data_IF_317723840471
#
_entry.id   IF_317723840471
#
_cell.length_a   1.000
_cell.length_b   1.000
_cell.length_c   1.000
_cell.angle_alpha   90.00
_cell.angle_beta   90.00
_cell.angle_gamma   90.00
#
_symmetry.space_group_name_H-M   'P 1'
#
loop_
_entity.id
_entity.type
_entity.pdbx_description
1 polymer ?
#
# COMPACT_ATOMS: atom_id res chain seq x y z
N UNK A 1 0.82 -6.15 -21.62
CA UNK A 1 -0.25 -7.14 -21.23
C UNK A 1 0.38 -8.66 -21.53
N UNK A 2 1.56 -8.88 -21.73
CA UNK A 2 2.48 -10.08 -22.46
C UNK A 2 3.25 -10.47 -21.10
N UNK A 3 3.47 -10.25 -20.20
CA UNK A 3 5.20 -10.06 -19.17
C UNK A 3 4.32 -11.05 -17.94
N UNK A 4 4.75 -11.70 -17.35
CA UNK A 4 4.79 -12.25 -16.14
C UNK A 4 5.99 -12.37 -15.29
N UNK A 5 6.02 -11.97 -14.10
CA UNK A 5 6.72 -12.43 -12.93
C UNK A 5 7.21 -13.93 -13.13
N UNK A 6 8.60 -14.01 -12.94
CA UNK A 6 8.92 -15.69 -12.59
C UNK A 6 10.02 -15.36 -11.88
N UNK A 7 9.80 -16.28 -10.81
CA UNK A 7 10.68 -15.97 -9.47
C UNK A 7 12.12 -17.07 -9.73
N UNK A 8 13.15 -16.88 -9.65
CA UNK A 8 14.46 -17.53 -10.21
C UNK A 8 14.25 -18.95 -10.02
N UNK A 9 13.71 -19.62 -8.74
CA UNK A 9 14.17 -20.85 -8.23
C UNK A 9 13.09 -21.59 -8.52
N UNK A 10 11.55 -20.68 -8.57
CA UNK A 10 10.13 -21.56 -9.42
C UNK A 10 9.33 -21.16 -9.88
N UNK A 11 7.97 -21.46 -10.32
CA UNK A 11 7.17 -21.10 -11.12
C UNK A 11 6.38 -20.37 -9.73
N UNK A 12 5.95 -19.52 -10.40
CA UNK A 12 5.11 -18.42 -9.51
C UNK A 12 3.40 -19.13 -10.63
N UNK A 13 2.35 -19.68 -9.83
CA UNK A 13 1.21 -20.07 -10.56
C UNK A 13 0.40 -18.67 -11.43
N UNK A 14 -0.48 -18.93 -12.17
CA UNK A 14 -1.10 -18.13 -12.85
C UNK A 14 -2.39 -17.87 -11.84
N UNK A 15 -2.90 -16.49 -11.76
CA UNK A 15 -4.13 -16.83 -10.58
C UNK A 15 -4.72 -17.43 -11.08
N UNK A 16 -5.69 -18.46 -10.16
CA UNK A 16 -6.40 -19.27 -9.97
C UNK A 16 -7.60 -18.23 -9.52
N UNK A 17 -8.74 -17.59 -10.13
CA UNK A 17 -9.72 -17.26 -9.02
C UNK A 17 -11.06 -18.23 -8.69
N UNK A 18 -11.39 -18.77 -9.20
CA UNK A 18 -11.55 -20.43 -8.18
C UNK A 18 -10.95 -20.89 -6.87
N UNK A 19 -9.79 -21.13 -7.09
CA UNK A 19 -9.26 -21.92 -5.89
C UNK A 19 -9.02 -20.23 -4.79
N UNK A 20 -8.98 -19.10 -5.60
CA UNK A 20 -8.61 -18.52 -4.41
C UNK A 20 -10.30 -17.98 -3.36
N UNK A 21 -11.46 -18.04 -4.37
CA UNK A 21 -12.51 -17.89 -3.57
C UNK A 21 -13.11 -19.16 -3.06
N UNK A 22 -12.30 -20.55 -3.24
CA UNK A 22 -12.37 -21.52 -1.87
C UNK A 22 -11.39 -21.33 -0.71
N UNK A 23 -9.94 -20.01 -1.11
CA UNK A 23 -9.73 -20.15 0.43
C UNK A 23 -10.08 -18.92 0.80
N UNK A 24 -10.87 -18.23 0.29
CA UNK A 24 -11.46 -16.60 1.01
C UNK A 24 -13.21 -16.93 1.66
N UNK A 25 -13.53 -18.31 1.17
CA UNK A 25 -15.19 -18.72 1.17
C UNK A 25 -15.49 -18.11 2.46
N UNK A 26 -16.58 -17.26 2.85
CA UNK A 26 -17.06 -17.13 4.14
C UNK A 26 -15.88 -16.20 5.29
N UNK A 27 -14.88 -15.89 4.49
CA UNK A 27 -13.64 -14.69 5.23
C UNK A 27 -13.96 -13.22 4.60
N UNK A 28 -13.21 -12.50 5.69
CA UNK A 28 -13.05 -10.86 5.33
C UNK A 28 -11.47 -10.89 5.28
N UNK A 29 -11.80 -9.70 3.99
CA UNK A 29 -9.86 -9.42 4.05
C UNK A 29 -10.55 -7.79 3.51
N UNK A 30 -9.37 -7.10 4.36
CA UNK A 30 -9.24 -5.69 4.48
C UNK A 30 -7.89 -5.34 3.81
N UNK A 31 -7.79 -4.16 2.66
CA UNK A 31 -6.99 -3.28 2.04
C UNK A 31 -6.37 -2.01 2.82
N UNK A 32 -5.89 -2.13 3.63
CA UNK A 32 -5.66 -0.70 4.71
C UNK A 32 -4.30 0.02 4.41
N UNK A 33 -4.66 0.98 3.56
CA UNK A 33 -3.70 1.53 3.10
C UNK A 33 -4.46 2.81 1.91
N UNK A 34 -2.94 3.47 1.48
CA UNK A 34 -3.10 4.25 0.64
C UNK A 34 -4.12 4.20 -1.12
N UNK A 35 -4.03 4.81 -2.04
CA UNK A 35 -4.67 4.58 -3.37
C UNK A 35 -3.91 3.83 -4.35
N UNK A 36 -3.04 3.37 -3.79
CA UNK A 36 -2.21 2.28 -4.28
C UNK A 36 -2.62 0.78 -3.97
N UNK A 37 -3.12 0.80 -2.31
CA UNK A 37 -3.70 -0.52 -1.78
C UNK A 37 -5.22 -0.67 -2.67
N UNK A 38 -5.83 0.69 -2.76
CA UNK A 38 -7.37 0.41 -3.67
C UNK A 38 -6.80 0.03 -4.93
N UNK A 39 -6.00 0.37 -5.56
CA UNK A 39 -5.14 -0.24 -7.12
C UNK A 39 -5.08 -1.66 -6.78
N UNK A 40 -4.83 -2.34 -5.68
CA UNK A 40 -4.47 -3.96 -5.97
C UNK A 40 -5.91 -4.37 -5.63
N UNK A 41 -6.50 -3.88 -4.58
CA UNK A 41 -8.03 -4.66 -4.25
C UNK A 41 -8.94 -4.39 -5.79
N UNK A 42 -9.03 -3.16 -6.87
CA UNK A 42 -9.43 -3.05 -7.79
C UNK A 42 -8.69 -3.82 -9.19
N UNK A 43 -7.68 -4.18 -8.94
CA UNK A 43 -7.01 -5.75 -9.98
C UNK A 43 -7.66 -7.28 -9.56
N UNK A 44 -7.61 -6.85 -8.03
CA UNK A 44 -8.22 -8.47 -7.29
C UNK A 44 -9.32 -8.90 -8.05
N UNK A 45 -10.58 -7.68 -8.22
CA UNK A 45 -12.01 -7.55 -8.33
C UNK A 45 -11.79 -8.16 -9.47
N UNK A 46 -10.58 -7.15 -10.79
CA UNK A 46 -10.85 -7.97 -12.25
C UNK A 46 -10.52 -9.14 -12.26
N UNK A 47 -9.57 -10.02 -11.71
CA UNK A 47 -8.73 -11.34 -11.31
C UNK A 47 -10.05 -12.10 -11.56
N UNK A 48 -11.06 -12.15 -10.06
CA UNK A 48 -11.46 -12.69 -9.80
C UNK A 48 -13.41 -13.09 -10.44
N UNK A 49 -12.96 -11.78 -11.54
CA UNK A 49 -14.52 -11.76 -12.31
C UNK A 49 -15.66 -11.60 -11.80
N UNK A 50 -15.69 -11.39 -10.70
CA UNK A 50 -16.54 -11.35 -9.62
C UNK A 50 -17.48 -9.71 -10.05
N UNK A 51 -18.68 -9.89 -10.45
CA UNK A 51 -19.61 -8.69 -10.37
C UNK A 51 -20.08 -7.98 -9.01
N UNK A 52 -19.77 -6.65 -8.81
CA UNK A 52 -19.82 -6.36 -7.47
C UNK A 52 -20.72 -5.48 -7.22
N UNK A 53 -21.14 -4.96 -6.07
CA UNK A 53 -22.26 -4.24 -5.86
C UNK A 53 -21.66 -3.02 -4.93
N UNK A 54 -21.44 -1.75 -5.42
CA UNK A 54 -21.00 -0.18 -4.48
C UNK A 54 -21.93 -0.32 -3.61
N UNK A 55 -21.75 -0.70 -2.47
CA UNK A 55 -22.69 -0.08 -1.41
C UNK A 55 -22.37 1.33 -0.94
N UNK A 56 -22.96 2.34 -1.20
CA UNK A 56 -22.66 3.13 -1.27
C UNK A 56 -22.77 3.55 0.41
N UNK A 57 -21.75 3.98 0.68
CA UNK A 57 -21.09 3.91 2.05
C UNK A 57 -21.00 5.82 2.12
N UNK A 58 -21.49 6.25 3.03
CA UNK A 58 -21.74 7.79 3.11
C UNK A 58 -20.32 8.60 3.96
N UNK A 59 -19.30 7.48 3.78
CA UNK A 59 -18.22 8.42 3.63
C UNK A 59 -16.80 7.68 2.60
N UNK A 60 -15.88 9.03 2.29
CA UNK A 60 -15.03 8.40 1.11
C UNK A 60 -13.47 7.88 1.38
N UNK A 61 -14.24 6.72 2.73
CA UNK A 61 -12.95 6.23 3.43
C UNK A 61 -13.40 4.91 3.86
N UNK A 62 -14.28 3.98 3.34
CA UNK A 62 -14.39 2.67 2.89
C UNK A 62 -15.22 2.18 1.86
N UNK A 63 -14.88 1.00 0.80
CA UNK A 63 -15.46 0.78 -0.30
C UNK A 63 -15.50 -0.85 0.21
N UNK A 64 -16.58 -1.00 0.59
CA UNK A 64 -17.24 -2.52 0.98
C UNK A 64 -17.49 -3.33 -0.46
N UNK A 65 -16.98 -4.21 -0.44
CA UNK A 65 -17.32 -5.42 -1.98
C UNK A 65 -17.90 -6.96 -1.10
N UNK A 66 -19.15 -6.11 -1.31
CA UNK A 66 -19.70 -7.47 -0.86
C UNK A 66 -19.66 -8.77 -2.21
N UNK A 67 -18.65 -9.73 -2.11
CA UNK A 67 -18.81 -11.02 -3.66
C UNK A 67 -19.31 -11.98 -2.70
N UNK A 68 -19.77 -12.28 -3.83
CA UNK A 68 -20.78 -13.53 -3.11
C UNK A 68 -20.06 -14.58 -2.70
N UNK A 69 -18.79 -14.98 -2.28
CA UNK A 69 -18.24 -16.26 -1.50
C UNK A 69 -17.83 -15.06 -0.87
N UNK A 70 -17.28 -13.72 -0.09
CA UNK A 70 -16.39 -13.00 0.81
C UNK A 70 -16.68 -11.23 0.88
N UNK A 71 -16.36 -10.85 1.69
CA UNK A 71 -16.31 -9.43 2.01
C UNK A 71 -15.28 -9.21 1.84
N UNK A 72 -14.51 -8.13 0.77
CA UNK A 72 -13.49 -7.20 0.88
C UNK A 72 -13.74 -5.86 1.05
N UNK A 73 -12.71 -4.87 1.43
CA UNK A 73 -12.88 -3.85 2.11
C UNK A 73 -11.70 -3.11 1.87
N UNK A 74 -12.01 -2.21 1.09
CA UNK A 74 -10.54 -0.54 1.57
C UNK A 74 -10.94 -0.27 2.43
N UNK A 75 -10.42 -0.59 3.49
CA UNK A 75 -9.98 1.37 4.57
C UNK A 75 -9.38 2.18 3.87
N UNK A 76 -9.09 3.08 3.62
CA UNK A 76 -8.34 4.25 3.36
C UNK A 76 -7.28 4.79 4.35
N UNK A 77 -6.53 5.03 4.40
CA UNK A 77 -5.19 5.64 5.36
C UNK A 77 -4.17 6.07 4.72
N UNK A 78 -4.00 7.08 4.21
CA UNK A 78 -2.21 7.12 3.68
C UNK A 78 -0.99 7.32 4.90
N UNK A 79 -0.93 6.84 6.22
CA UNK A 79 0.04 6.91 6.65
C UNK A 79 -0.23 5.46 7.98
N UNK A 80 -1.02 4.90 7.72
CA UNK A 80 -1.56 3.80 8.88
C UNK A 80 -1.75 4.68 10.28
N UNK A 81 -0.81 5.78 10.57
CA UNK A 81 -1.29 6.23 11.56
C UNK A 81 -2.48 7.49 11.72
N UNK A 82 -2.81 8.10 12.65
CA UNK A 82 -3.85 9.01 13.00
C UNK A 82 -3.47 10.72 12.07
N UNK A 83 -3.89 10.78 11.15
CA UNK A 83 -3.71 12.21 10.39
C UNK A 83 -4.78 12.77 10.71
N UNK A 84 -4.45 14.57 10.75
CA UNK A 84 -5.32 15.60 11.02
C UNK A 84 -6.63 15.92 9.67
N UNK A 85 -7.66 16.15 10.36
CA UNK A 85 -9.01 15.92 9.08
C UNK A 85 -8.59 17.45 8.37
N UNK A 86 -7.88 18.48 8.15
CA UNK A 86 -6.87 19.26 7.35
C UNK A 86 -6.65 18.58 6.17
N UNK A 87 -6.39 17.69 6.10
CA UNK A 87 -5.85 16.74 4.89
C UNK A 87 -6.45 17.23 3.75
N UNK A 88 -5.96 18.21 2.76
CA UNK A 88 -6.17 18.51 1.65
C UNK A 88 -5.43 17.50 0.23
N UNK A 89 -5.39 16.90 -0.48
CA UNK A 89 -4.79 16.09 -1.26
C UNK A 89 -3.79 17.07 -2.14
N UNK A 90 -4.42 18.34 -2.14
CA UNK A 90 -3.85 19.59 -3.35
C UNK A 90 -3.35 20.72 -2.24
N UNK A 91 -3.10 20.40 -0.59
CA UNK A 91 -2.74 21.59 -0.19
C UNK A 91 -1.17 22.03 0.01
N UNK A 92 -0.41 22.83 -0.44
CA UNK A 92 0.54 22.99 -0.03
C UNK A 92 1.16 23.09 1.24
N UNK A 93 0.08 22.88 2.42
CA UNK A 93 0.29 23.18 3.78
C UNK A 93 0.41 21.81 4.35
N UNK A 94 1.88 21.84 4.96
CA UNK A 94 2.29 20.71 5.75
C UNK A 94 1.18 19.84 6.26
N UNK A 95 0.15 18.53 6.32
CA UNK A 95 -0.39 17.71 6.52
C UNK A 95 0.23 17.40 8.29
N UNK A 96 -0.49 17.31 9.44
CA UNK A 96 0.11 16.64 10.61
C UNK A 96 -0.14 14.95 10.38
N UNK A 97 0.61 14.58 10.72
CA UNK A 97 0.13 12.86 11.80
C UNK A 97 1.21 12.34 13.19
N UNK A 98 -0.02 11.60 13.54
CA UNK A 98 0.62 11.60 15.30
C UNK A 98 1.22 9.91 14.79
N UNK A 99 2.38 10.54 14.65
CA UNK A 99 3.26 9.23 15.25
C UNK A 99 3.34 7.70 16.04
N UNK A 100 2.50 7.92 17.02
CA UNK A 100 2.05 7.04 18.22
C UNK A 100 0.74 6.87 18.38
N UNK A 101 -0.20 7.24 17.40
CA UNK A 101 -1.69 6.65 17.41
C UNK A 101 -1.99 6.14 15.85
N UNK A 102 -2.43 5.14 15.68
CA UNK A 102 -2.92 4.58 14.71
C UNK A 102 -4.18 5.35 14.03
N UNK A 103 -4.73 4.97 12.90
CA UNK A 103 -5.58 5.73 12.50
C UNK A 103 -6.91 5.20 13.00
N UNK A 104 -8.04 5.63 13.20
CA UNK A 104 -9.18 5.29 14.16
C UNK A 104 -9.57 4.45 13.27
N UNK A 105 -9.45 4.60 12.30
CA UNK A 105 -10.63 4.19 11.31
C UNK A 105 -10.69 2.49 10.92
N UNK A 106 -9.26 2.07 10.59
CA UNK A 106 -8.78 0.75 10.59
C UNK A 106 -9.04 0.66 11.70
N UNK A 107 -8.14 0.99 12.78
CA UNK A 107 -7.77 0.12 14.48
C UNK A 107 -9.57 -0.05 15.00
N UNK A 108 -10.38 0.20 14.20
CA UNK A 108 -11.87 -0.18 14.74
C UNK A 108 -12.52 -1.28 14.22
N UNK A 109 -11.84 -1.33 13.08
CA UNK A 109 -12.41 -2.38 12.40
C UNK A 109 -11.93 -3.88 12.48
N UNK A 110 -10.24 -3.40 12.54
CA UNK A 110 -9.40 -4.65 11.95
C UNK A 110 -9.56 -5.86 12.61
N UNK A 111 -10.00 -5.86 13.90
CA UNK A 111 -10.45 -7.01 14.59
C UNK A 111 -11.18 -8.22 14.09
N UNK A 112 -12.20 -7.54 12.83
CA UNK A 112 -13.47 -8.36 12.11
C UNK A 112 -12.72 -8.54 11.23
N UNK A 113 -11.29 -9.01 10.52
CA UNK A 113 -10.77 -9.51 9.24
C UNK A 113 -10.17 -10.71 9.75
N UNK A 114 -10.07 -11.74 8.98
CA UNK A 114 -9.57 -12.63 8.48
C UNK A 114 -8.05 -12.46 8.21
N UNK A 115 -8.13 -11.43 7.00
CA UNK A 115 -6.94 -11.52 6.22
C UNK A 115 -6.64 -9.70 6.17
N UNK A 116 -5.69 -9.19 6.36
CA UNK A 116 -5.27 -7.53 6.38
C UNK A 116 -4.37 -7.75 5.82
N UNK A 117 -4.49 -7.05 4.50
CA UNK A 117 -3.02 -6.26 3.58
C UNK A 117 -2.51 -4.75 4.00
N UNK A 118 -2.01 -4.76 4.51
CA UNK A 118 -1.29 -3.31 5.38
C UNK A 118 -0.29 -2.77 3.88
N UNK A 119 -0.32 -1.19 3.87
CA UNK A 119 0.43 -0.60 2.99
C UNK A 119 0.28 0.71 3.20
N UNK A 120 1.71 1.24 2.92
CA UNK A 120 1.99 2.51 3.28
C UNK A 120 3.59 3.42 2.40
N UNK A 121 3.81 4.47 1.99
CA UNK A 121 4.95 4.89 1.41
C UNK A 121 4.83 5.94 0.93
N UNK A 122 4.27 6.55 0.09
CA UNK A 122 4.37 7.90 -0.90
C UNK A 122 3.93 8.97 -0.17
N UNK A 123 3.23 9.07 0.29
CA UNK A 123 2.60 10.00 1.06
C UNK A 123 3.18 10.52 2.56
N UNK A 124 4.27 9.78 2.69
CA UNK A 124 5.44 10.21 3.41
C UNK A 124 6.67 11.15 2.67
N UNK A 125 6.30 11.42 1.73
CA UNK A 125 7.32 12.38 0.49
C UNK A 125 6.42 13.27 0.41
N UNK A 126 5.47 13.67 1.37
CA UNK A 126 4.94 14.99 1.31
C UNK A 126 5.53 15.69 2.51
N UNK A 127 4.95 16.80 2.45
CA UNK A 127 5.57 18.21 3.35
C UNK A 127 4.35 17.21 4.51
N UNK A 128 4.96 17.46 5.81
CA UNK A 128 4.45 16.80 7.08
C UNK A 128 4.79 17.35 8.25
N UNK A 129 4.01 17.47 9.72
CA UNK A 129 4.19 17.98 10.67
C UNK A 129 4.28 16.58 11.69
N UNK A 130 4.85 16.28 12.47
CA UNK A 130 5.29 15.21 13.13
C UNK A 130 4.81 15.33 14.62
N UNK A 131 3.48 14.71 15.03
CA UNK A 131 3.21 14.76 16.56
C UNK A 131 3.28 12.66 17.28
N UNK A 132 3.68 13.42 18.37
CA UNK A 132 3.98 12.43 19.41
C UNK A 132 3.95 12.83 21.02
N UNK A 133 2.06 11.99 21.48
CA UNK A 133 2.22 12.27 22.48
C UNK A 133 1.50 13.63 22.90
N UNK A 134 0.60 14.29 21.79
CA UNK A 134 0.39 15.33 21.34
C UNK A 134 0.97 16.52 21.43
N UNK A 135 2.17 16.49 21.40
CA UNK A 135 3.51 17.19 20.66
C UNK A 135 4.19 17.61 19.88
N UNK A 136 4.18 18.64 19.19
CA UNK A 136 5.08 18.42 17.72
C UNK A 136 6.23 18.02 17.87
N UNK A 137 7.46 17.33 17.54
CA UNK A 137 8.15 16.63 17.31
C UNK A 137 9.35 17.02 16.65
N UNK A 138 8.69 16.93 15.50
CA UNK A 138 9.29 17.41 14.06
C UNK A 138 8.47 17.57 12.67
N UNK A 139 9.41 17.82 11.74
CA UNK A 139 8.55 17.70 10.36
C UNK A 139 9.80 17.76 9.18
N UNK A 140 8.86 17.41 8.11
CA UNK A 140 9.39 17.18 6.70
C UNK A 140 9.14 18.87 6.29
N UNK A 141 9.88 19.58 5.65
CA UNK A 141 9.46 20.37 4.88
C UNK A 141 8.38 21.69 5.24
N UNK A 142 8.62 21.98 6.37
CA UNK A 142 7.78 23.04 7.31
C UNK A 142 8.14 24.30 7.46
N UNK A 143 9.19 24.96 6.62
CA UNK A 143 9.83 26.15 6.26
C UNK A 143 10.50 26.56 7.68
N UNK A 144 9.76 27.96 8.40
CA UNK A 144 10.28 28.61 9.42
C UNK A 144 9.79 27.94 10.56
N UNK A 145 8.92 26.88 10.73
CA UNK A 145 8.64 26.56 12.00
C UNK A 145 9.70 24.82 12.79
N UNK A 146 10.49 25.92 13.18
CA UNK A 146 11.45 24.21 13.55
C UNK A 146 11.24 24.09 15.11
N UNK A 147 10.62 23.20 15.44
CA UNK A 147 11.03 21.75 16.66
C UNK A 147 12.29 21.49 16.43
N UNK A 148 12.51 20.68 15.31
CA UNK A 148 13.45 19.35 14.65
C UNK A 148 13.57 19.12 13.75
N UNK A 149 14.44 19.45 12.63
CA UNK A 149 14.10 18.78 11.38
C UNK A 149 14.03 16.65 11.03
N UNK A 150 13.32 16.27 11.56
CA UNK A 150 12.90 14.59 10.91
C UNK A 150 12.66 14.20 10.24
N UNK A 151 13.62 13.21 9.72
CA UNK A 151 13.53 13.17 7.74
C UNK A 151 12.23 12.14 7.92
N UNK A 152 11.65 12.06 6.53
CA UNK A 152 10.86 11.13 6.19
C UNK A 152 11.06 9.66 7.28
N UNK A 153 12.10 9.05 6.88
CA UNK A 153 12.35 7.61 7.09
C UNK A 153 12.19 7.50 8.94
N UNK A 154 12.31 8.48 9.70
CA UNK A 154 12.05 8.38 11.03
C UNK A 154 10.19 8.24 11.13
N UNK A 155 9.54 9.09 10.83
CA UNK A 155 8.06 8.99 10.45
C UNK A 155 7.99 7.79 10.03
N UNK A 156 8.36 7.34 8.95
CA UNK A 156 7.62 6.18 8.46
C UNK A 156 8.02 5.11 9.01
N UNK A 157 9.17 4.54 10.04
CA UNK A 157 9.19 3.62 10.74
C UNK A 157 8.67 3.79 11.80
N UNK A 158 8.46 4.86 12.73
CA UNK A 158 7.07 4.96 13.57
C UNK A 158 6.01 4.36 13.03
N UNK A 159 5.24 4.97 12.56
CA UNK A 159 4.15 4.69 11.80
C UNK A 159 4.14 3.54 11.60
N UNK A 160 5.04 2.53 10.62
CA UNK A 160 4.69 1.22 10.79
C UNK A 160 4.81 0.45 11.74
N UNK A 161 6.46 0.90 12.94
CA UNK A 161 6.11 0.65 14.37
C UNK A 161 4.63 0.42 15.17
N UNK A 162 3.77 1.75 14.84
CA UNK A 162 2.86 2.15 15.77
C UNK A 162 1.65 0.89 15.03
N UNK A 163 1.94 0.98 13.64
CA UNK A 163 0.47 0.13 13.05
C UNK A 163 0.67 -1.89 13.57
N UNK A 164 2.08 -1.71 13.25
CA UNK A 164 2.07 -3.37 13.68
C UNK A 164 2.12 -3.27 15.38
N UNK A 165 2.73 -2.81 16.03
CA UNK A 165 2.25 -2.58 17.82
C UNK A 165 0.83 -2.70 18.22
N UNK A 166 -0.43 -1.81 17.38
CA UNK A 166 -1.28 -1.75 17.53
C UNK A 166 -2.00 -3.14 16.59
N UNK A 167 -2.01 -3.78 15.82
CA UNK A 167 -2.48 -5.21 15.31
C UNK A 167 -2.06 -5.97 16.56
N UNK A 168 -0.41 -6.21 17.11
CA UNK A 168 -0.08 -7.08 17.50
C UNK A 168 -1.07 -7.07 19.43
N UNK A 169 -0.97 -5.73 19.85
CA UNK A 169 -1.60 -5.28 21.07
C UNK A 169 -3.41 -5.77 20.83
N UNK A 170 -3.88 -5.63 19.91
CA UNK A 170 -5.67 -6.05 19.72
C UNK A 170 -5.90 -7.46 20.32
N UNK A 171 -6.78 -7.68 21.71
CA UNK A 171 -6.85 -8.37 22.10
C UNK A 171 -7.59 -9.59 21.32
N UNK A 172 -8.33 -9.27 20.39
CA UNK A 172 -9.69 -10.45 19.89
C UNK A 172 -9.02 -10.77 18.92
N UNK A 173 -7.75 -9.97 17.87
CA UNK A 173 -7.13 -10.03 16.55
C UNK A 173 -7.22 -11.65 16.26
N UNK A 174 -6.98 -12.10 15.58
CA UNK A 174 -6.51 -13.18 14.76
C UNK A 174 -5.99 -13.92 13.45
N UNK A 175 -6.59 -12.69 12.58
CA UNK A 175 -6.24 -12.83 11.47
C UNK A 175 -4.99 -12.97 11.16
N UNK A 176 -4.61 -13.17 9.33
CA UNK A 176 -3.22 -13.19 8.56
C UNK A 176 -2.85 -11.81 8.51
N UNK A 177 -1.81 -10.93 8.93
CA UNK A 177 -1.46 -9.73 8.25
C UNK A 177 -0.38 -9.83 7.35
N UNK A 178 -0.78 -8.87 6.08
CA UNK A 178 0.88 -9.24 5.27
C UNK A 178 0.33 -7.56 5.26
N UNK A 179 1.81 -7.49 4.93
CA UNK A 179 2.71 -6.16 4.49
C UNK A 179 2.56 -6.28 3.25
N UNK A 180 1.98 -5.40 2.00
CA UNK A 180 2.58 -5.25 0.85
C UNK A 180 4.03 -4.38 1.09
N UNK A 181 4.95 -4.46 0.42
CA UNK A 181 6.21 -3.54 0.33
C UNK A 181 5.87 -2.29 -0.53
N UNK A 182 6.64 -1.22 -0.79
CA UNK A 182 6.73 -0.32 -0.87
C UNK A 182 7.04 -0.32 -2.65
N UNK A 183 6.58 0.44 -3.33
CA UNK A 183 6.74 0.71 -5.01
C UNK A 183 6.99 2.38 -5.43
N UNK A 184 8.13 2.02 -5.90
CA UNK A 184 8.36 3.53 -6.27
C UNK A 184 7.39 3.64 -7.92
N UNK A 185 7.71 5.38 -7.69
CA UNK A 185 7.16 5.92 -9.18
C UNK A 185 8.55 5.72 -9.87
N UNK A 186 7.73 5.42 -11.30
CA UNK A 186 9.08 5.59 -12.69
C UNK A 186 8.56 6.78 -13.03
N UNK A 187 9.80 7.58 -12.88
CA UNK A 187 9.92 8.92 -13.46
C UNK A 187 11.24 9.33 -14.64
N UNK A 188 11.24 9.41 -15.68
CA UNK A 188 12.39 9.76 -16.17
C UNK A 188 12.98 11.25 -15.93
N UNK A 189 14.11 11.69 -16.38
CA UNK A 189 15.28 12.30 -16.25
C UNK A 189 15.13 12.96 -14.96
N UNK A 190 14.49 12.62 -13.98
CA UNK A 190 15.11 12.67 -12.64
C UNK A 190 13.77 13.88 -11.97
N UNK A 191 12.80 13.96 -12.95
CA UNK A 191 11.50 14.85 -12.44
C UNK A 191 11.25 13.92 -11.16
N UNK A 192 10.71 14.87 -10.14
CA UNK A 192 9.74 14.39 -9.57
C UNK A 192 8.47 14.24 -10.03
N UNK A 193 7.44 13.17 -9.14
CA UNK A 193 6.18 12.43 -10.37
C UNK A 193 4.96 13.83 -9.45
N UNK A 194 5.68 15.00 -9.18
CA UNK A 194 4.84 16.52 -8.91
C UNK A 194 5.09 17.22 -9.32
N UNK A 195 6.45 17.70 -10.54
CA UNK A 195 6.33 18.80 -10.99
C UNK A 195 7.26 17.97 -12.61
N UNK A 196 6.59 17.78 -13.22
CA UNK A 196 7.25 17.33 -15.11
C UNK A 196 7.81 15.76 -15.33
N UNK A 197 7.44 14.92 -14.47
CA UNK A 197 7.80 13.76 -14.50
C UNK A 197 7.16 13.00 -15.69
N UNK A 198 7.67 12.12 -16.85
CA UNK A 198 6.99 11.42 -17.49
C UNK A 198 7.66 10.05 -17.35
N UNK A 199 6.65 8.84 -17.63
CA UNK A 199 7.13 7.33 -17.45
C UNK A 199 6.18 6.84 -18.95
N UNK A 200 6.48 7.49 -20.30
CA UNK A 200 5.98 7.02 -21.51
C UNK A 200 6.71 5.38 -21.89
N UNK A 201 7.29 4.92 -21.21
CA UNK A 201 7.55 3.46 -21.25
C UNK A 201 7.02 2.22 -21.80
N UNK A 202 7.57 1.50 -22.91
CA UNK A 202 6.18 0.60 -23.30
C UNK A 202 6.70 -0.94 -23.26
N UNK A 203 7.98 -0.89 -22.46
CA UNK A 203 8.83 -2.20 -22.31
C UNK A 203 8.80 -2.13 -20.93
N UNK A 204 8.98 -3.63 -20.18
CA UNK A 204 9.39 -3.77 -19.47
C UNK A 204 10.92 -3.75 -19.41
N UNK A 205 11.49 -3.22 -18.33
CA UNK A 205 13.09 -3.36 -17.89
C UNK A 205 14.13 -4.66 -17.68
N UNK A 206 14.83 -4.20 -18.52
CA UNK A 206 15.86 -6.07 -18.19
C UNK A 206 16.24 -5.84 -16.45
N UNK A 207 17.11 -6.84 -15.89
CA UNK A 207 17.81 -6.70 -14.52
C UNK A 207 18.90 -5.75 -14.97
N UNK A 208 19.61 -5.77 -15.99
CA UNK A 208 20.34 -4.48 -16.03
C UNK A 208 20.00 -2.95 -15.72
N UNK A 209 18.79 -2.82 -16.40
CA UNK A 209 18.58 -1.81 -16.43
C UNK A 209 18.01 -1.52 -14.99
N UNK A 210 17.30 -1.95 -14.22
CA UNK A 210 16.09 -2.27 -12.95
C UNK A 210 17.20 -0.91 -12.19
N UNK A 211 16.50 0.01 -11.89
CA UNK A 211 16.78 0.68 -10.53
C UNK A 211 15.79 1.44 -9.32
N UNK A 212 16.21 0.70 -8.10
CA UNK A 212 15.35 1.26 -6.96
C UNK A 212 15.86 2.37 -6.72
N UNK A 213 15.28 3.49 -6.73
CA UNK A 213 15.53 4.65 -5.87
C UNK A 213 15.83 4.74 -4.61
N UNK A 214 17.12 5.56 -4.02
CA UNK A 214 17.79 5.57 -2.51
C UNK A 214 16.67 5.39 -1.71
N UNK A 215 15.48 6.69 -2.10
CA UNK A 215 14.13 6.42 -1.19
C UNK A 215 13.29 5.80 -0.81
N UNK A 216 13.44 4.78 -1.91
CA UNK A 216 12.50 3.69 -2.38
C UNK A 216 13.30 2.35 -1.33
N UNK A 217 14.81 2.53 -1.56
CA UNK A 217 15.48 1.24 -1.11
C UNK A 217 15.43 1.09 0.48
N UNK A 218 15.90 2.78 1.04
CA UNK A 218 15.67 2.97 2.35
C UNK A 218 14.23 2.66 2.82
N UNK A 219 13.43 3.28 2.21
CA UNK A 219 12.13 2.62 2.63
C UNK A 219 11.68 1.29 3.11
N UNK A 220 12.29 0.22 1.94
CA UNK A 220 11.86 -1.09 1.82
C UNK A 220 13.01 -1.90 2.85
N UNK A 221 14.16 -1.27 3.12
CA UNK A 221 15.02 -1.67 4.72
C UNK A 221 14.22 -1.36 5.53
N UNK A 222 13.74 -0.36 5.99
CA UNK A 222 12.50 -0.12 6.82
C UNK A 222 11.46 -0.77 7.26
N UNK A 223 10.72 -1.19 6.18
CA UNK A 223 9.78 -2.35 6.25
C UNK A 223 10.46 -3.55 6.70
N UNK A 224 11.37 -3.76 5.96
CA UNK A 224 11.60 -5.49 6.49
C UNK A 224 12.46 -5.56 7.68
N UNK A 225 12.96 -4.67 8.50
CA UNK A 225 13.46 -3.97 9.78
C UNK A 225 12.25 -4.47 10.74
N UNK A 226 11.08 -3.56 10.57
CA UNK A 226 9.65 -3.31 11.18
C UNK A 226 9.03 -4.56 11.09
N UNK A 227 8.91 -5.25 9.85
CA UNK A 227 7.88 -6.40 9.71
C UNK A 227 9.03 -8.03 10.50
N UNK A 228 9.98 -7.57 10.47
CA UNK A 228 10.73 -8.86 11.12
C UNK A 228 11.11 -8.97 12.53
N UNK A 229 11.09 -7.55 13.14
CA UNK A 229 10.28 -7.52 14.33
C UNK A 229 8.99 -7.82 14.91
N UNK A 230 7.79 -6.44 13.67
CA UNK A 230 6.24 -7.48 14.26
C UNK A 230 6.27 -8.68 14.14
N UNK A 231 6.77 -9.53 13.28
CA UNK A 231 6.72 -11.30 12.97
C UNK A 231 6.99 -12.02 14.11
N UNK A 232 8.47 -11.71 14.72
CA UNK A 232 9.00 -11.72 15.80
C UNK A 232 8.09 -12.33 17.42
N UNK A 233 7.48 -10.42 17.42
CA UNK A 233 6.83 -10.13 18.22
C UNK A 233 5.18 -11.07 18.54
N UNK A 234 4.74 -10.98 17.06
CA UNK A 234 3.21 -11.22 16.72
C UNK A 234 3.45 -12.93 17.22
N UNK A 235 4.37 -13.74 16.37
CA UNK A 235 4.25 -15.16 16.85
C UNK A 235 4.42 -15.67 18.59
N UNK A 236 4.77 -14.39 19.53
CA UNK A 236 4.48 -14.66 20.83
C UNK A 236 2.75 -15.09 21.19
N UNK A 237 2.17 -14.10 20.26
CA UNK A 237 1.05 -13.87 20.36
C UNK A 237 0.15 -14.66 19.51
N UNK A 238 0.52 -15.41 19.00
CA UNK A 238 0.19 -16.71 17.95
C UNK A 238 -0.26 -16.04 16.43
N UNK A 239 -0.35 -14.44 16.39
CA UNK A 239 -0.10 -14.01 15.23
C UNK A 239 0.42 -14.35 13.91
N UNK A 240 -0.08 -14.66 12.84
CA UNK A 240 0.53 -14.61 11.52
C UNK A 240 0.97 -13.77 10.52
N UNK A 241 2.33 -13.47 10.05
CA UNK A 241 2.64 -12.17 9.29
C UNK A 241 3.22 -12.55 8.03
N UNK A 242 2.62 -12.11 7.05
CA UNK A 242 3.37 -12.75 5.91
C UNK A 242 3.77 -11.38 4.65
N UNK A 243 5.46 -11.86 4.43
CA UNK A 243 5.50 -10.10 3.58
C UNK A 243 5.38 -10.48 1.82
N UNK A 244 4.29 -9.66 1.33
CA UNK A 244 3.95 -9.33 0.16
C UNK A 244 4.98 -8.51 0.13
N UNK A 245 5.59 -9.39 -1.01
CA UNK A 245 6.86 -8.47 -1.38
C UNK A 245 6.96 -8.38 -2.89
N UNK A 246 6.94 -7.07 -3.16
CA UNK A 246 6.55 -6.54 -4.69
C UNK A 246 7.53 -5.65 -4.59
N UNK A 247 8.42 -5.20 -4.39
CA UNK A 247 9.52 -3.91 -4.50
C UNK A 247 10.27 -4.15 -5.81
N UNK A 248 10.64 -5.18 -6.08
CA UNK A 248 11.34 -5.65 -7.03
C UNK A 248 11.11 -6.20 -8.57
N UNK A 249 9.83 -6.72 -8.45
CA UNK A 249 9.14 -6.85 -9.46
C UNK A 249 8.72 -6.00 -9.91
N UNK A 250 8.33 -4.63 -9.28
CA UNK A 250 7.48 -3.50 -9.84
C UNK A 250 8.70 -2.50 -10.08
N UNK A 251 9.49 -2.55 -9.77
CA UNK A 251 10.91 -1.89 -10.40
C UNK A 251 11.65 -2.24 -11.93
N UNK A 252 10.69 -3.55 -11.98
CA UNK A 252 11.30 -3.93 -13.82
C UNK A 252 10.00 -3.53 -14.60
N UNK A 253 8.83 -3.36 -14.05
CA UNK A 253 7.44 -2.53 -14.71
C UNK A 253 7.63 -0.96 -15.14
N UNK A 254 8.38 -0.14 -15.55
CA UNK A 254 7.99 1.07 -15.31
C UNK A 254 6.96 1.40 -16.85
N UNK A 255 6.72 0.53 -17.84
CA UNK A 255 5.75 0.12 -18.91
C UNK A 255 4.28 -0.24 -18.22
N UNK A 256 4.20 0.11 -17.05
CA UNK A 256 2.88 -0.82 -16.40
C UNK A 256 2.32 0.62 -15.55
N UNK A 257 2.68 1.81 -15.84
CA UNK A 257 1.66 3.16 -15.39
C UNK A 257 0.69 3.90 -16.72
N UNK A 258 -0.39 4.24 -15.99
CA UNK A 258 -1.38 4.39 -16.73
C UNK A 258 -0.96 5.95 -17.62
N UNK A 259 0.38 7.06 -17.25
CA UNK A 259 0.19 8.07 -17.87
C UNK A 259 -0.62 8.78 -17.95
N UNK A 260 -0.52 9.69 -19.02
CA UNK A 260 -2.01 10.08 -19.27
C UNK A 260 -3.38 9.78 -19.27
N UNK A 261 -3.59 8.29 -19.19
CA UNK A 261 -4.35 7.50 -19.00
C UNK A 261 -4.99 7.41 -17.97
N UNK A 262 -4.42 8.23 -16.63
CA UNK A 262 -4.89 8.03 -15.24
C UNK A 262 -5.96 8.67 -15.20
N UNK A 263 -6.69 9.17 -15.76
CA UNK A 263 -7.79 10.89 -15.78
C UNK A 263 -8.73 10.70 -16.35
N UNK A 264 -9.74 10.89 -15.73
CA UNK A 264 -10.91 10.97 -16.61
C UNK A 264 -10.98 11.64 -17.93
N UNK A 265 -10.93 11.48 -19.47
CA UNK A 265 -10.93 12.16 -20.33
C UNK A 265 -11.49 13.58 -20.44
N UNK A 266 -11.98 13.86 -19.42
CA UNK A 266 -13.20 15.22 -19.30
C UNK A 266 -12.03 16.46 -18.37
N UNK A 267 -10.96 15.57 -17.71
CA UNK A 267 -10.05 16.09 -16.52
C UNK A 267 -9.13 17.04 -17.50
N UNK A 268 -8.86 18.22 -17.65
CA UNK A 268 -7.72 18.41 -17.69
C UNK A 268 -6.37 18.32 -16.69
N UNK A 269 -5.95 17.12 -16.34
CA UNK A 269 -4.89 17.20 -15.33
C UNK A 269 -3.54 17.14 -16.78
N UNK A 270 -2.12 18.12 -16.24
CA UNK A 270 -1.07 18.64 -16.83
C UNK A 270 -0.20 17.49 -16.40
N UNK A 271 -0.88 16.86 -15.48
CA UNK A 271 0.45 15.59 -14.88
C UNK A 271 -0.07 14.65 -15.45
N UNK A 272 1.07 13.70 -15.77
CA UNK A 272 1.48 11.79 -16.10
C UNK A 272 0.96 11.49 -14.57
N UNK A 273 0.37 10.24 -14.78
CA UNK A 273 0.28 9.20 -13.47
C UNK A 273 1.58 8.18 -13.74
N UNK A 274 2.81 8.16 -12.93
CA UNK A 274 3.65 7.15 -13.01
C UNK A 274 3.92 6.64 -11.43
N UNK A 275 2.69 6.82 -10.82
CA UNK A 275 2.78 6.24 -9.57
C UNK A 275 1.22 4.92 -9.66
N UNK A 276 0.06 5.13 -9.91
CA UNK A 276 -0.38 4.24 -10.15
C UNK A 276 -0.38 3.18 -11.36
N UNK A 277 -0.87 2.06 -11.20
CA UNK A 277 -0.55 0.77 -12.63
C UNK A 277 -1.83 0.47 -13.20
N UNK A 278 -2.10 0.13 -14.09
CA UNK A 278 -2.90 0.04 -15.34
C UNK A 278 -3.59 -1.62 -15.16
N UNK A 279 -4.48 -1.35 -15.31
CA UNK A 279 -5.38 -2.72 -15.17
C UNK A 279 -6.17 -3.17 -16.35
N UNK A 280 -5.62 -4.13 -16.96
CA UNK A 280 -4.89 -5.32 -16.45
C UNK A 280 -3.42 -4.59 -16.61
N UNK A 281 -2.44 -5.09 -15.68
CA UNK A 281 -0.89 -5.18 -16.12
C UNK A 281 -0.21 -5.24 -14.97
N UNK A 282 0.58 -4.87 -14.40
CA UNK A 282 1.88 -5.70 -13.42
C UNK A 282 1.29 -5.95 -12.24
N UNK A 283 0.59 -5.23 -11.48
CA UNK A 283 -0.26 -5.09 -10.57
C UNK A 283 -1.18 -6.49 -10.04
N UNK A 284 -0.81 -7.05 -11.16
CA UNK A 284 -1.97 -8.29 -11.04
C UNK A 284 -1.25 -9.09 -10.51
N UNK A 285 0.44 -9.23 -10.89
CA UNK A 285 1.26 -10.02 -9.99
C UNK A 285 1.44 -10.07 -8.31
N UNK A 286 1.02 -8.95 -7.87
CA UNK A 286 0.90 -8.84 -6.42
C UNK A 286 -0.70 -9.81 -6.04
N UNK A 287 -1.42 -9.92 -6.82
CA UNK A 287 -2.92 -10.87 -6.59
C UNK A 287 -2.16 -12.50 -6.83
N UNK A 288 -1.09 -12.59 -7.64
CA UNK A 288 -0.65 -13.88 -8.24
C UNK A 288 0.22 -14.27 -6.32
N UNK A 289 0.74 -13.48 -6.30
CA UNK A 289 1.68 -13.79 -5.14
C UNK A 289 0.81 -14.13 -3.57
N UNK A 290 0.11 -13.31 -3.36
CA UNK A 290 -0.86 -13.56 -2.26
C UNK A 290 -1.60 -14.84 -2.59
N UNK A 291 -1.94 -14.89 -3.42
CA UNK A 291 -2.96 -16.07 -3.71
C UNK A 291 -2.28 -17.42 -3.32
N UNK A 292 -0.59 -17.38 -3.85
CA UNK A 292 0.42 -18.26 -3.43
C UNK A 292 0.33 -18.47 -1.73
N UNK A 293 0.86 -17.05 -0.75
CA UNK A 293 0.72 -16.75 0.46
C UNK A 293 -0.12 -17.54 0.82
N UNK A 294 -1.36 -17.48 0.69
CA UNK A 294 -2.62 -18.08 1.08
C UNK A 294 -2.80 -19.38 1.47
N UNK A 295 -2.52 -19.83 -0.20
CA UNK A 295 -2.38 -21.40 -0.27
C UNK A 295 -1.53 -21.86 0.75
N UNK A 296 -0.18 -21.13 1.24
CA UNK A 296 0.57 -22.28 1.96
C UNK A 296 0.19 -22.24 3.65
N UNK A 297 -0.58 -21.16 3.77
CA UNK A 297 -1.44 -20.42 5.36
C UNK A 297 -2.54 -21.72 5.24
N UNK A 298 -3.18 -22.06 4.54
CA UNK A 298 -4.61 -22.87 4.60
C UNK A 298 -4.51 -24.37 4.48
#
# INVERSE_FOLDING_TARGET
>A
MKWRWKPDECELPLFDAARFLEIVRGKSMAFVGDSIARNQMQSLVCDTSLRYIVHDGTIRTLLLLRLQFYDSTHIWTTHLVGASAEFHPFSKHPSSVNLDIPDKLWASEIENYDFVIISTGHWFLRPLRYHQKGKLVGCHVCGKERPTDLNIYYAYRMALRTAFRTLIGLPKFKGVTFLRTVTGSHVSHGGNWSEDGDCAWTRPFRREEMKIDDVVSEMYSIQLEEFSAAQREGRKRGLKFGLLDITEPMALRPDGHPYRYGHWPHVKVRRNDCLHWCLPGPIDVWNEILLHMLNMET
#
